data_IF_489565880927
#
_entry.id   IF_489565880927
#
_cell.length_a   1.000
_cell.length_b   1.000
_cell.length_c   1.000
_cell.angle_alpha   90.00
_cell.angle_beta   90.00
_cell.angle_gamma   90.00
#
_symmetry.space_group_name_H-M   'P 1'
#
loop_
_entity.id
_entity.type
_entity.pdbx_description
1 polymer ?
#
# COMPACT_ATOMS: atom_id res chain seq x y z
N UNK A 1 8.04 -4.99 16.28
CA UNK A 1 7.24 -5.31 15.32
C UNK A 1 6.30 -4.15 14.01
N UNK A 2 6.66 -2.59 15.01
CA UNK A 2 6.13 -1.62 14.88
C UNK A 2 6.35 -0.66 13.55
N UNK A 3 7.03 -1.55 12.65
CA UNK A 3 8.07 -0.56 11.12
C UNK A 3 7.86 -0.94 9.92
N UNK A 4 6.50 -1.91 9.61
CA UNK A 4 6.19 -2.29 8.39
C UNK A 4 5.12 -1.48 7.54
N UNK A 5 3.78 -0.39 8.56
CA UNK A 5 3.30 0.06 8.28
C UNK A 5 4.20 1.65 7.91
N UNK A 6 4.72 1.80 8.86
CA UNK A 6 5.67 3.02 8.35
C UNK A 6 6.13 3.55 7.56
N UNK A 7 6.98 1.60 6.88
CA UNK A 7 8.01 1.35 5.91
C UNK A 7 7.34 1.80 4.66
N UNK A 8 5.52 1.46 5.05
CA UNK A 8 5.07 1.50 3.82
C UNK A 8 4.28 2.92 3.32
N UNK A 9 4.12 3.63 4.51
CA UNK A 9 3.91 5.16 4.13
C UNK A 9 5.28 6.06 3.86
N UNK A 10 6.13 5.51 4.20
CA UNK A 10 7.59 6.43 3.71
C UNK A 10 8.08 5.98 2.13
N UNK A 11 7.62 5.25 1.59
CA UNK A 11 7.46 4.23 0.21
C UNK A 11 6.61 5.39 -0.38
N UNK A 12 5.30 5.73 -0.12
CA UNK A 12 4.50 6.24 -0.77
C UNK A 12 4.72 8.04 -0.86
N UNK A 13 5.28 8.25 0.44
CA UNK A 13 5.77 9.97 0.15
C UNK A 13 7.05 10.23 -0.57
N UNK A 14 7.52 8.67 -0.67
CA UNK A 14 9.09 8.95 -1.48
C UNK A 14 8.47 9.03 -3.38
N UNK A 15 7.73 7.85 -3.60
CA UNK A 15 7.06 8.03 -4.52
C UNK A 15 6.26 9.37 -5.16
N UNK A 16 6.13 9.89 -4.57
CA UNK A 16 4.98 11.27 -4.14
C UNK A 16 5.99 12.77 -4.63
N UNK A 17 7.30 12.61 -3.88
CA UNK A 17 8.27 12.93 -3.95
C UNK A 17 9.28 12.98 -5.39
N UNK A 18 9.92 11.65 -6.28
CA UNK A 18 9.73 11.54 -7.61
C UNK A 18 8.64 11.89 -8.28
N UNK A 19 7.67 11.26 -8.41
CA UNK A 19 6.56 12.17 -8.97
C UNK A 19 6.66 14.04 -9.33
N UNK A 20 6.62 14.85 -7.91
CA UNK A 20 6.90 15.92 -8.68
C UNK A 20 8.21 16.53 -9.30
N UNK A 21 9.55 15.30 -9.14
CA UNK A 21 10.18 15.58 -9.95
C UNK A 21 10.35 15.52 -11.43
N UNK A 22 9.78 14.79 -11.60
CA UNK A 22 9.15 13.98 -13.02
C UNK A 22 8.46 15.24 -13.63
N UNK A 23 7.15 15.63 -12.52
CA UNK A 23 6.38 16.92 -13.31
C UNK A 23 7.07 17.95 -13.72
N UNK A 24 8.15 19.01 -12.59
CA UNK A 24 9.43 19.00 -13.10
C UNK A 24 10.51 19.05 -14.04
N UNK A 25 10.69 18.12 -14.70
CA UNK A 25 11.78 17.52 -15.76
C UNK A 25 10.72 17.40 -17.40
N UNK A 26 9.19 17.22 -17.14
CA UNK A 26 8.06 17.77 -18.30
C UNK A 26 8.31 18.52 -19.06
N UNK A 27 9.75 18.77 -20.14
CA UNK A 27 10.15 19.65 -21.17
C UNK A 27 10.34 19.06 -22.25
N UNK A 28 10.01 19.92 -23.35
CA UNK A 28 10.53 20.12 -24.82
C UNK A 28 12.01 19.96 -25.05
N UNK A 29 12.70 19.14 -24.59
CA UNK A 29 14.12 19.22 -25.34
C UNK A 29 14.32 20.19 -26.57
N UNK A 30 14.89 21.31 -26.63
CA UNK A 30 15.03 22.30 -27.89
C UNK A 30 16.42 21.58 -28.38
N UNK A 31 16.69 20.60 -28.97
CA UNK A 31 17.65 19.95 -29.93
C UNK A 31 17.84 20.55 -31.08
N UNK A 32 18.56 20.37 -31.70
CA UNK A 32 18.69 20.26 -33.14
C UNK A 32 18.70 18.72 -33.84
N UNK A 33 17.48 19.11 -34.72
CA UNK A 33 17.04 17.58 -34.42
C UNK A 33 15.89 17.58 -36.34
N UNK A 34 16.22 16.73 -36.83
CA UNK A 34 15.52 15.98 -38.12
C UNK A 34 14.29 15.73 -37.54
N UNK A 35 13.79 15.85 -39.39
CA UNK A 35 11.96 16.36 -38.65
C UNK A 35 11.73 14.69 -38.25
N UNK A 36 12.20 13.34 -38.42
CA UNK A 36 12.41 12.10 -38.27
C UNK A 36 11.93 12.46 -35.74
N UNK A 37 13.54 12.36 -35.80
CA UNK A 37 13.55 12.96 -34.27
C UNK A 37 12.48 13.93 -33.71
N UNK A 38 12.25 15.07 -34.27
CA UNK A 38 10.97 15.66 -34.03
C UNK A 38 9.74 15.10 -33.49
N UNK A 39 9.51 14.24 -34.82
CA UNK A 39 7.89 13.35 -34.22
C UNK A 39 8.17 12.40 -33.35
N UNK A 40 9.50 12.05 -33.02
CA UNK A 40 9.59 11.09 -31.98
C UNK A 40 10.08 11.46 -30.95
N UNK A 41 10.18 12.67 -30.47
CA UNK A 41 10.50 13.67 -29.36
C UNK A 41 8.89 14.34 -28.83
N UNK A 42 8.11 13.94 -29.78
CA UNK A 42 7.16 14.85 -29.65
C UNK A 42 6.00 13.75 -29.30
N UNK A 43 6.13 12.14 -29.86
CA UNK A 43 5.41 10.95 -29.16
C UNK A 43 6.15 10.66 -27.68
N UNK A 44 7.38 10.43 -27.71
CA UNK A 44 7.96 10.22 -26.24
C UNK A 44 7.16 11.42 -25.04
N UNK A 45 7.07 12.80 -25.38
CA UNK A 45 6.62 13.53 -24.39
C UNK A 45 5.10 13.36 -24.20
N UNK A 46 4.30 12.87 -24.81
CA UNK A 46 3.44 12.27 -25.05
C UNK A 46 3.41 11.17 -23.84
N UNK A 47 3.95 10.28 -23.89
CA UNK A 47 4.03 8.94 -23.30
C UNK A 47 4.87 9.57 -21.75
N UNK A 48 5.51 10.37 -22.15
CA UNK A 48 6.39 10.94 -20.52
C UNK A 48 5.03 11.44 -19.40
N UNK A 49 4.05 12.22 -20.69
CA UNK A 49 2.90 13.06 -20.03
C UNK A 49 2.03 12.09 -19.15
N UNK A 50 1.67 10.98 -19.84
CA UNK A 50 0.44 9.98 -19.75
C UNK A 50 1.13 9.29 -18.31
N UNK A 51 2.76 8.49 -18.58
CA UNK A 51 3.28 8.21 -17.29
C UNK A 51 2.84 8.73 -16.25
N UNK A 52 3.53 10.01 -15.77
CA UNK A 52 3.82 10.98 -15.26
C UNK A 52 1.79 10.70 -14.36
N UNK A 53 0.65 11.70 -15.31
CA UNK A 53 -0.74 11.44 -14.67
C UNK A 53 -0.69 9.76 -13.95
N UNK A 54 -0.90 9.28 -14.86
CA UNK A 54 -1.42 7.49 -14.17
C UNK A 54 -0.76 7.43 -12.98
N UNK A 55 1.06 7.71 -13.00
CA UNK A 55 1.75 7.42 -11.22
C UNK A 55 0.81 8.25 -10.42
N UNK A 56 0.09 9.67 -10.24
CA UNK A 56 -0.29 10.54 -9.59
C UNK A 56 -1.37 9.80 -9.63
N UNK A 57 -2.13 9.05 -9.98
CA UNK A 57 -3.39 8.26 -9.44
C UNK A 57 -2.87 7.23 -8.86
N UNK A 58 -1.60 6.05 -8.82
CA UNK A 58 -1.44 5.20 -8.19
C UNK A 58 -1.40 5.68 -7.03
N UNK A 59 -0.30 6.98 -6.69
CA UNK A 59 0.30 7.36 -6.06
C UNK A 59 -0.98 8.02 -4.77
N UNK A 60 -1.63 8.59 -5.19
CA UNK A 60 -2.66 9.34 -4.44
C UNK A 60 -3.54 7.95 -4.07
N UNK A 61 -4.41 7.23 -4.69
CA UNK A 61 -5.04 5.69 -4.27
C UNK A 61 -4.17 5.61 -3.04
N UNK A 62 -3.02 5.29 -3.22
CA UNK A 62 -2.39 4.00 -2.46
C UNK A 62 -1.86 5.54 -1.24
N UNK A 63 -2.10 6.52 -1.08
CA UNK A 63 -1.51 7.43 -0.08
C UNK A 63 -3.15 7.92 0.90
N UNK A 64 -4.28 7.46 0.30
CA UNK A 64 -5.35 7.65 0.87
C UNK A 64 -5.61 9.34 0.72
N UNK A 65 -5.03 9.96 -0.29
CA UNK A 65 -5.40 11.50 -0.67
C UNK A 65 -5.33 11.90 -2.01
N UNK A 66 -5.79 13.20 -2.40
CA UNK A 66 -5.62 13.59 -3.71
C UNK A 66 -4.88 14.59 -4.00
N UNK A 67 -3.90 14.40 -3.02
CA UNK A 67 -3.13 15.81 -2.74
C UNK A 67 -1.45 15.21 -4.08
N UNK A 68 -1.70 14.30 -4.26
CA UNK A 68 -0.71 13.75 -5.51
C UNK A 68 -1.11 13.72 -6.59
N UNK A 69 -2.23 14.04 -6.82
CA UNK A 69 -2.96 14.39 -8.24
C UNK A 69 -2.21 15.04 -8.92
N UNK A 70 -1.49 15.30 -10.15
CA UNK A 70 -1.06 16.65 -10.88
C UNK A 70 -2.27 16.99 -12.25
N UNK A 71 -1.86 17.96 -12.16
CA UNK A 71 -2.79 18.70 -13.44
C UNK A 71 -1.52 18.92 -14.24
N UNK A 72 -1.19 18.69 -15.30
CA UNK A 72 -0.10 18.68 -16.67
C UNK A 72 -0.84 19.70 -17.43
N UNK A 73 0.07 21.21 -17.73
CA UNK A 73 -0.35 21.80 -18.64
C UNK A 73 0.13 21.15 -20.14
N UNK A 74 0.21 21.11 -20.90
CA UNK A 74 0.18 20.13 -22.24
C UNK A 74 0.12 21.33 -23.39
N UNK A 75 1.15 21.69 -23.83
CA UNK A 75 0.92 23.02 -24.75
C UNK A 75 0.27 22.37 -26.02
N UNK A 76 -0.07 23.74 -26.73
CA UNK A 76 -0.89 23.75 -27.53
C UNK A 76 -0.31 23.12 -28.77
N UNK A 77 0.64 23.14 -28.89
CA UNK A 77 1.66 22.85 -30.10
C UNK A 77 1.39 21.17 -30.70
N UNK A 78 0.54 20.52 -29.83
CA UNK A 78 0.56 18.93 -29.36
C UNK A 78 -0.96 19.13 -29.90
N UNK A 79 -1.60 18.40 -30.64
CA UNK A 79 -3.01 17.99 -31.44
C UNK A 79 -3.55 16.99 -30.57
N UNK A 80 -3.04 16.49 -29.28
CA UNK A 80 -3.53 15.82 -28.44
C UNK A 80 -3.76 16.32 -27.01
N UNK A 81 -3.60 17.49 -26.76
CA UNK A 81 -3.29 18.66 -25.77
C UNK A 81 -4.69 18.83 -25.18
N UNK A 82 -5.66 19.44 -25.39
CA UNK A 82 -6.68 19.79 -25.42
C UNK A 82 -7.60 18.02 -24.88
N UNK A 83 -7.45 17.40 -25.62
CA UNK A 83 -8.31 15.85 -25.36
C UNK A 83 -7.52 15.38 -23.85
N UNK A 84 -6.24 15.31 -24.11
CA UNK A 84 -5.90 14.71 -23.02
C UNK A 84 -5.63 15.90 -21.39
N UNK A 85 -6.22 17.10 -21.61
CA UNK A 85 -6.49 17.82 -20.41
C UNK A 85 -7.82 17.66 -19.89
N UNK A 86 -8.39 17.53 -20.67
CA UNK A 86 -10.10 17.23 -21.19
C UNK A 86 -10.13 16.07 -19.83
N UNK A 87 -9.59 15.29 -20.37
CA UNK A 87 -9.74 13.16 -19.82
C UNK A 87 -8.75 13.97 -18.48
N UNK A 88 -7.94 14.38 -17.87
CA UNK A 88 -6.94 14.48 -17.12
C UNK A 88 -7.85 14.94 -15.74
N UNK A 89 -8.84 16.15 -16.68
CA UNK A 89 -9.69 17.18 -15.55
C UNK A 89 -11.03 16.00 -14.98
N UNK A 90 -11.47 15.56 -15.93
CA UNK A 90 -12.84 14.60 -15.47
C UNK A 90 -12.01 13.55 -14.41
N UNK A 91 -10.89 12.81 -14.69
CA UNK A 91 -10.66 11.86 -14.24
C UNK A 91 -10.06 12.16 -12.66
N UNK A 92 -9.69 13.41 -12.98
CA UNK A 92 -9.23 14.16 -11.24
C UNK A 92 -10.38 14.52 -10.17
N UNK A 93 -11.57 14.85 -11.00
CA UNK A 93 -12.53 15.03 -10.31
C UNK A 93 -13.44 13.62 -9.68
N UNK A 94 -13.42 13.13 -10.78
CA UNK A 94 -14.36 11.39 -9.93
C UNK A 94 -13.43 10.90 -9.35
N UNK A 95 -11.89 10.99 -9.11
CA UNK A 95 -11.17 10.41 -8.00
C UNK A 95 -11.13 10.94 -6.98
N UNK A 96 -11.11 12.50 -6.87
CA UNK A 96 -11.22 13.66 -5.61
C UNK A 96 -12.64 13.03 -5.55
N UNK A 97 -13.46 13.30 -5.77
CA UNK A 97 -14.84 12.92 -5.73
C UNK A 97 -15.21 11.60 -4.95
N UNK A 98 -14.17 10.11 -5.39
CA UNK A 98 -13.98 9.02 -4.65
C UNK A 98 -13.54 9.18 -2.86
N UNK A 99 -12.32 10.24 -2.86
CA UNK A 99 -11.61 10.81 -1.75
C UNK A 99 -13.26 11.49 -0.97
N UNK A 100 -13.93 12.13 -1.07
CA UNK A 100 -14.38 13.25 -0.40
C UNK A 100 -15.56 12.37 0.20
N UNK A 101 -16.28 11.41 -0.55
CA UNK A 101 -17.33 10.26 -0.55
C UNK A 101 -16.50 8.82 0.51
N UNK A 102 -15.19 9.17 0.87
CA UNK A 102 -14.46 7.87 0.81
C UNK A 102 -14.88 6.09 0.49
N UNK A 103 -14.80 6.60 -0.60
CA UNK A 103 -14.88 5.64 -1.43
C UNK A 103 -13.34 4.96 -1.86
N UNK A 104 -12.48 5.74 -1.85
CA UNK A 104 -11.28 4.93 -2.28
C UNK A 104 -10.28 5.03 -1.06
N UNK A 105 -10.20 3.71 -0.49
CA UNK A 105 -9.24 3.16 0.69
C UNK A 105 -8.50 1.94 0.62
N UNK A 106 -8.42 1.41 -0.65
CA UNK A 106 -7.56 0.58 -1.10
C UNK A 106 -6.28 0.19 -0.31
N UNK A 107 -5.45 0.94 0.39
CA UNK A 107 -4.40 0.88 1.67
C UNK A 107 -4.86 0.91 2.78
N UNK A 108 -6.14 1.42 3.18
CA UNK A 108 -6.24 1.64 4.61
C UNK A 108 -7.50 0.06 4.73
N UNK A 109 -8.06 0.09 4.35
CA UNK A 109 -7.99 -1.27 4.71
C UNK A 109 -7.69 -2.44 4.77
N UNK A 110 -6.72 -2.73 3.76
CA UNK A 110 -5.45 -3.83 3.49
C UNK A 110 -4.86 -3.70 4.84
N UNK A 111 -4.28 -2.43 5.65
CA UNK A 111 -3.44 -2.28 6.72
C UNK A 111 -4.66 -2.73 7.97
N UNK A 112 -5.88 -2.14 7.64
CA UNK A 112 -6.72 -2.70 9.62
C UNK A 112 -7.05 -4.08 9.37
N UNK A 113 -7.01 -5.29 7.53
CA UNK A 113 -6.78 -6.36 7.58
C UNK A 113 -5.79 -6.67 8.01
N UNK A 114 -4.36 -6.65 7.50
CA UNK A 114 -3.54 -7.07 8.33
C UNK A 114 -2.90 -6.87 9.79
N UNK A 115 -3.70 -5.75 10.23
CA UNK A 115 -3.69 -5.80 11.84
C UNK A 115 -4.43 -6.82 12.64
N UNK A 116 -5.73 -7.02 11.92
CA UNK A 116 -6.20 -8.22 12.54
C UNK A 116 -6.16 -9.11 12.17
N UNK A 117 -5.25 -9.64 11.36
CA UNK A 117 -4.72 -10.82 10.88
C UNK A 117 -3.59 -11.19 11.62
N UNK A 118 -2.87 -10.11 12.24
CA UNK A 118 -1.64 -10.58 13.32
C UNK A 118 -2.50 -10.51 14.64
N UNK A 119 -3.33 -9.76 15.11
CA UNK A 119 -4.03 -9.80 16.45
C UNK A 119 -4.90 -11.26 16.85
N UNK A 120 -5.44 -12.16 15.21
CA UNK A 120 -6.08 -13.07 15.70
C UNK A 120 -4.63 -14.46 15.44
N UNK A 121 -3.43 -14.03 14.86
CA UNK A 121 -2.74 -15.17 15.26
C UNK A 121 -2.04 -15.05 16.44
N UNK A 122 -1.66 -14.03 16.69
CA UNK A 122 -1.55 -13.75 18.57
C UNK A 122 -2.51 -14.04 19.77
N UNK A 123 -3.18 -14.53 19.18
CA UNK A 123 -4.74 -14.94 20.35
C UNK A 123 -4.89 -16.12 20.07
N UNK A 124 -4.77 -16.62 18.16
CA UNK A 124 -4.72 -18.02 18.71
C UNK A 124 -3.08 -18.75 19.39
N UNK A 125 -2.34 -18.51 19.18
CA UNK A 125 -0.71 -18.91 19.20
C UNK A 125 -0.90 -18.56 21.66
N UNK A 126 -1.57 -17.81 21.57
CA UNK A 126 -1.85 -18.02 23.23
C UNK A 126 -2.58 -19.16 23.68
N UNK A 127 -3.79 -19.09 23.15
CA UNK A 127 -4.61 -20.05 22.94
C UNK A 127 -4.17 -21.45 23.07
N UNK A 128 -3.26 -21.97 22.08
CA UNK A 128 -2.58 -22.61 22.04
C UNK A 128 -1.63 -23.44 22.98
N UNK A 129 -0.77 -22.12 23.66
CA UNK A 129 -0.01 -22.36 24.66
C UNK A 129 -0.76 -22.77 26.61
N UNK A 130 -2.38 -22.18 26.13
CA UNK A 130 -3.28 -22.31 27.28
C UNK A 130 -4.39 -23.81 27.84
N UNK A 131 -3.33 -24.62 26.29
CA UNK A 131 -4.06 -25.69 27.05
C UNK A 131 -3.05 -26.24 27.69
N UNK A 132 -3.58 -26.70 28.93
CA UNK A 132 -2.85 -27.40 30.26
C UNK A 132 -2.70 -28.88 29.67
N UNK A 133 -1.69 -29.78 29.56
CA UNK A 133 -1.50 -30.94 29.23
C UNK A 133 -2.10 -31.51 30.87
N UNK A 134 -3.25 -31.50 30.65
CA UNK A 134 -4.11 -32.83 30.99
C UNK A 134 -3.06 -34.25 30.62
N UNK A 135 -2.83 -34.96 31.55
CA UNK A 135 -2.40 -36.16 31.50
C UNK A 135 -1.40 -36.62 32.38
N UNK A 136 -0.29 -35.83 33.31
CA UNK A 136 0.77 -36.50 34.03
C UNK A 136 0.66 -36.12 35.09
N UNK A 137 -0.73 -36.19 36.12
CA UNK A 137 -0.81 -36.41 37.47
C UNK A 137 -1.84 -37.83 38.21
N UNK A 138 -1.70 -39.09 37.57
CA UNK A 138 -2.49 -39.99 38.19
C UNK A 138 -1.18 -40.87 38.28
N UNK A 139 -0.13 -41.41 38.67
CA UNK A 139 0.98 -42.05 39.09
C UNK A 139 1.75 -41.43 40.38
N UNK A 140 1.41 -41.30 41.46
CA UNK A 140 2.26 -41.34 42.88
C UNK A 140 1.21 -41.04 44.15
N UNK A 141 0.18 -41.96 43.69
CA UNK A 141 -0.56 -42.44 45.10
C UNK A 141 -0.90 -43.71 44.95
N UNK A 142 -0.43 -44.84 45.08
CA UNK A 142 -0.81 -46.15 45.34
C UNK A 142 1.05 -46.90 45.68
N UNK A 143 1.64 -46.16 46.46
CA UNK A 143 3.04 -47.58 46.70
C UNK A 143 3.75 -46.85 48.21
N UNK A 144 2.95 -46.44 48.69
CA UNK A 144 2.70 -45.91 49.76
C UNK A 144 2.30 -46.39 51.41
N UNK A 145 1.52 -47.59 51.56
CA UNK A 145 0.97 -47.76 52.42
C UNK A 145 0.52 -49.95 52.19
N UNK A 146 1.87 -50.34 52.64
CA UNK A 146 1.78 -51.55 52.73
C UNK A 146 3.25 -51.56 54.08
N UNK A 147 2.95 -51.26 54.95
CA UNK A 147 3.45 -51.29 56.59
C UNK A 147 2.65 -50.70 57.15
N UNK A 148 1.04 -51.38 57.31
CA UNK A 148 0.85 -51.17 58.53
C UNK A 148 -0.19 -52.05 59.12
N UNK A 149 0.23 -53.56 58.81
CA UNK A 149 -0.62 -54.53 59.59
C UNK A 149 0.75 -55.77 60.41
N UNK A 150 1.18 -55.02 61.36
CA UNK A 150 1.58 -55.87 62.70
C UNK A 150 1.17 -55.10 63.44
N UNK A 151 -0.17 -55.68 64.12
CA UNK A 151 -0.79 -55.78 65.52
C UNK A 151 -1.94 -55.88 65.20
N UNK A 152 -2.29 -57.57 65.23
CA UNK A 152 -3.25 -58.06 66.34
C UNK A 152 -3.45 -59.30 66.04
N UNK A 153 -2.96 -60.47 67.63
CA UNK A 153 -3.28 -61.80 67.60
C UNK A 153 -1.85 -62.68 66.83
#
# INVERSE_FOLDING_TARGET
>A
EKNDASQTHRKIENCAAMLEGMCKSLHLRKVKSSAKIRVLLRAMYGVKATTIFICSILVSVFAGSSDPLVDLRIPDQFLWSVSFMTLQQDVNEEIKGGFTMGRVTVLKELESLNAAVKNLHLTIQMLCLEIPGENERRFQLTEGSEQAQQIRE
#
